data_IF_269783061039
#
_entry.id   IF_269783061039
#
_cell.length_a   1.000
_cell.length_b   1.000
_cell.length_c   1.000
_cell.angle_alpha   90.00
_cell.angle_beta   90.00
_cell.angle_gamma   90.00
#
_symmetry.space_group_name_H-M   'P 1'
#
loop_
_entity.id
_entity.type
_entity.pdbx_description
1 polymer ?
#
# COMPACT_ATOMS: atom_id res chain seq x y z
N UNK A 1 8.58 -10.38 32.61
CA UNK A 1 7.25 -9.81 33.54
C UNK A 1 8.35 -10.12 34.61
N UNK A 2 8.16 -9.53 36.17
CA UNK A 2 8.84 -9.38 36.83
C UNK A 2 8.58 -9.27 38.32
N UNK A 3 9.16 -9.68 39.53
CA UNK A 3 9.01 -9.01 40.65
C UNK A 3 9.32 -7.86 41.03
N UNK A 4 10.67 -7.36 40.21
CA UNK A 4 11.23 -5.77 40.78
C UNK A 4 9.92 -4.86 39.72
N UNK A 5 9.27 -5.23 38.80
CA UNK A 5 8.33 -4.85 37.96
C UNK A 5 6.96 -3.95 38.88
N UNK A 6 6.64 -5.41 39.67
CA UNK A 6 5.64 -5.44 41.00
C UNK A 6 5.75 -4.97 42.02
N UNK A 7 7.33 -5.04 42.34
CA UNK A 7 7.48 -3.76 43.91
C UNK A 7 7.79 -2.21 43.71
N UNK A 8 8.00 -2.11 41.99
CA UNK A 8 8.00 -0.65 41.41
C UNK A 8 6.84 -0.21 41.95
N UNK A 9 5.97 -0.80 40.90
CA UNK A 9 4.62 -0.41 41.05
C UNK A 9 3.90 -0.20 42.40
N UNK A 10 4.05 -0.88 43.50
CA UNK A 10 3.54 -1.27 44.28
C UNK A 10 4.24 0.29 45.43
N UNK A 11 6.00 0.54 44.87
CA UNK A 11 5.80 2.02 45.61
C UNK A 11 5.55 3.24 44.66
N UNK A 12 4.95 3.22 43.53
CA UNK A 12 4.70 4.07 42.41
C UNK A 12 2.78 4.23 43.55
N UNK A 13 2.64 3.02 43.74
CA UNK A 13 1.10 3.44 44.86
C UNK A 13 1.04 3.69 46.28
N UNK A 14 2.15 4.42 46.42
CA UNK A 14 2.33 4.59 47.83
C UNK A 14 2.28 3.91 48.71
N UNK A 15 2.67 2.60 48.64
CA UNK A 15 3.13 1.53 49.66
C UNK A 15 4.19 2.24 51.08
N UNK A 16 3.33 2.44 52.37
CA UNK A 16 4.93 2.80 52.90
C UNK A 16 5.45 1.53 53.50
N UNK A 17 5.26 0.21 53.33
CA UNK A 17 6.81 -0.69 53.37
C UNK A 17 7.37 -1.03 51.79
N UNK A 18 6.90 0.01 51.13
CA UNK A 18 7.50 -0.90 49.55
C UNK A 18 9.52 -0.79 49.56
N UNK A 19 10.09 0.14 50.36
CA UNK A 19 11.24 -0.24 50.72
C UNK A 19 11.95 -1.75 51.43
N UNK A 20 11.00 -1.91 52.25
CA UNK A 20 11.66 -3.85 52.25
C UNK A 20 11.02 -4.37 52.06
N UNK A 21 10.47 -4.54 50.70
CA UNK A 21 9.67 -5.28 49.37
C UNK A 21 11.21 -6.30 48.74
N UNK A 22 11.31 -7.30 48.76
CA UNK A 22 12.87 -8.18 48.08
C UNK A 22 12.50 -8.01 46.72
N UNK A 23 12.78 -8.00 45.33
CA UNK A 23 12.32 -8.34 44.29
C UNK A 23 12.65 -9.03 44.17
N UNK A 24 13.28 -10.14 44.41
CA UNK A 24 13.77 -11.46 44.18
C UNK A 24 12.48 -12.62 45.05
N UNK A 25 12.31 -12.05 46.36
CA UNK A 25 11.45 -12.74 46.90
C UNK A 25 9.67 -13.28 46.19
N UNK A 26 9.91 -12.06 45.18
CA UNK A 26 8.38 -11.90 44.76
C UNK A 26 8.49 -12.13 42.95
N UNK A 27 9.83 -12.99 42.67
CA UNK A 27 9.69 -13.62 41.24
C UNK A 27 9.09 -15.11 41.03
N UNK A 28 8.56 -15.45 41.91
CA UNK A 28 8.53 -17.08 42.14
C UNK A 28 6.70 -16.85 41.71
N UNK A 29 6.15 -15.93 41.83
CA UNK A 29 4.83 -15.96 41.15
C UNK A 29 4.16 -16.06 39.57
N UNK A 30 5.87 -15.44 38.87
CA UNK A 30 6.29 -14.92 37.89
C UNK A 30 6.31 -16.05 36.81
N UNK A 31 6.59 -16.94 37.37
CA UNK A 31 7.14 -18.56 37.08
C UNK A 31 5.78 -19.38 36.77
N UNK A 32 4.66 -19.25 37.30
CA UNK A 32 3.47 -19.57 36.90
C UNK A 32 2.85 -19.54 36.09
N UNK A 33 2.79 -20.10 34.77
CA UNK A 33 1.78 -19.75 33.43
C UNK A 33 0.49 -19.46 34.09
N UNK A 34 -0.02 -19.91 34.94
CA UNK A 34 -1.41 -19.50 35.10
C UNK A 34 -1.14 -17.98 35.77
N UNK A 35 -0.01 -17.52 36.32
CA UNK A 35 -0.98 -16.29 37.47
C UNK A 35 -0.52 -15.52 36.69
N UNK A 36 0.63 -15.66 34.97
CA UNK A 36 1.18 -14.47 35.01
C UNK A 36 0.05 -13.52 33.84
N UNK A 37 -0.84 -13.98 33.34
CA UNK A 37 -1.36 -13.06 33.07
C UNK A 37 -2.15 -12.38 33.54
N UNK A 38 -2.43 -12.97 35.00
CA UNK A 38 -3.21 -11.91 36.30
C UNK A 38 -2.24 -10.78 36.45
N UNK A 39 -0.93 -11.10 36.90
CA UNK A 39 0.17 -10.73 37.08
C UNK A 39 0.82 -9.34 36.80
N UNK A 40 0.60 -9.64 35.05
CA UNK A 40 0.14 -9.24 34.08
C UNK A 40 -0.33 -7.92 33.67
N UNK A 41 -1.12 -7.88 34.05
CA UNK A 41 -2.84 -7.38 34.24
C UNK A 41 -2.44 -6.46 35.43
N UNK A 42 -1.72 -7.06 36.42
CA UNK A 42 -2.11 -5.65 37.66
C UNK A 42 -0.69 -5.05 37.80
N UNK A 43 0.28 -5.36 36.77
CA UNK A 43 1.16 -4.53 36.48
C UNK A 43 1.32 -3.52 35.59
N UNK A 44 0.16 -3.68 34.49
CA UNK A 44 -0.18 -2.74 33.53
C UNK A 44 -1.30 -2.08 33.76
N UNK A 45 -2.11 -2.37 34.66
CA UNK A 45 -3.69 -1.66 34.46
C UNK A 45 -3.86 -0.62 35.64
N UNK A 46 -2.94 -1.31 37.32
CA UNK A 46 -3.08 -0.56 38.55
C UNK A 46 -2.51 0.65 38.14
N UNK A 47 -2.90 1.80 38.91
CA UNK A 47 -2.26 2.94 38.93
C UNK A 47 -2.64 3.86 40.28
N UNK A 48 -1.82 4.53 40.47
CA UNK A 48 -2.17 5.45 41.65
C UNK A 48 -3.35 5.81 41.63
N UNK A 49 -4.19 6.54 40.80
CA UNK A 49 -6.07 6.18 40.61
C UNK A 49 -6.86 5.70 41.27
N UNK A 50 -6.33 4.20 41.08
CA UNK A 50 -6.96 3.04 41.35
C UNK A 50 -6.73 2.95 42.67
N UNK A 51 -5.77 3.48 43.90
CA UNK A 51 -5.87 3.41 45.49
C UNK A 51 -6.34 4.78 46.06
N UNK A 52 -7.01 4.23 46.79
CA UNK A 52 -8.15 5.22 47.52
C UNK A 52 -6.89 5.92 48.61
N UNK A 53 -7.03 7.31 48.59
CA UNK A 53 -5.92 8.19 49.40
C UNK A 53 -6.63 7.88 50.75
N UNK A 54 -5.62 8.30 52.29
CA UNK A 54 -5.91 8.10 53.26
C UNK A 54 -7.57 9.03 53.61
N UNK A 55 -7.71 10.64 53.06
CA UNK A 55 -8.90 11.10 53.05
C UNK A 55 -9.84 10.31 52.54
N UNK A 56 -9.73 10.03 51.61
CA UNK A 56 -11.36 9.13 50.97
C UNK A 56 -11.33 7.91 51.65
N UNK A 57 -10.25 7.24 52.35
CA UNK A 57 -10.77 6.07 53.10
C UNK A 57 -11.63 6.95 54.61
N UNK A 58 -11.19 7.44 55.04
CA UNK A 58 -11.60 8.18 56.24
C UNK A 58 -13.32 8.74 55.97
N UNK A 59 -13.46 9.40 54.66
CA UNK A 59 -14.65 9.49 54.24
C UNK A 59 -15.63 8.02 53.85
N UNK A 60 -14.89 6.99 53.66
CA UNK A 60 -15.64 5.93 52.88
C UNK A 60 -15.73 5.44 54.14
N UNK A 61 -14.89 5.04 55.63
CA UNK A 61 -15.33 4.70 56.49
C UNK A 61 -16.35 5.79 57.25
N UNK A 62 -16.25 6.97 57.23
CA UNK A 62 -17.45 7.72 57.86
C UNK A 62 -18.90 7.38 57.20
N UNK A 63 -18.75 7.38 55.99
CA UNK A 63 -20.12 6.69 55.03
C UNK A 63 -20.47 5.91 55.24
N UNK A 64 -19.67 4.78 55.90
CA UNK A 64 -19.99 3.09 56.61
C UNK A 64 -20.72 3.31 57.83
N UNK A 65 -19.90 4.27 58.57
CA UNK A 65 -20.81 4.37 60.31
C UNK A 65 -21.82 5.28 59.98
N UNK A 66 -21.96 6.10 58.45
CA UNK A 66 -23.88 6.89 58.65
C UNK A 66 -24.60 6.01 57.90
N UNK A 67 -24.21 5.03 57.71
CA UNK A 67 -25.60 3.97 56.95
C UNK A 67 -25.97 4.65 55.96
N UNK A 68 -25.12 5.02 55.25
CA UNK A 68 -25.05 6.06 53.86
C UNK A 68 -24.46 5.30 53.08
N UNK A 69 -23.85 4.46 52.77
CA UNK A 69 -23.07 3.86 51.84
C UNK A 69 -24.43 2.68 50.60
N UNK A 70 -23.84 3.08 49.30
CA UNK A 70 -25.06 2.90 48.69
C UNK A 70 -24.01 1.33 47.73
N UNK A 71 -24.86 -0.02 48.20
CA UNK A 71 -24.71 -0.93 48.10
C UNK A 71 -25.30 -2.04 47.19
N UNK A 72 -25.00 -3.53 46.43
CA UNK A 72 -26.36 -3.99 46.09
C UNK A 72 -26.92 -3.16 44.96
N UNK A 73 -28.61 -3.54 44.91
CA UNK A 73 -29.55 -3.04 44.29
C UNK A 73 -29.69 -1.43 44.41
N UNK A 74 -29.17 -0.97 45.15
CA UNK A 74 -29.61 0.72 45.82
C UNK A 74 -28.88 1.38 44.82
N UNK A 75 -27.76 0.72 44.93
CA UNK A 75 -26.07 1.63 43.85
C UNK A 75 -26.57 1.08 42.62
N UNK A 76 -27.30 0.38 41.91
CA UNK A 76 -27.30 -0.17 40.57
C UNK A 76 -28.65 0.66 39.97
N UNK A 77 -29.65 0.74 41.68
CA UNK A 77 -30.32 2.22 41.29
C UNK A 77 -30.31 3.74 40.83
N UNK A 78 -29.26 3.71 42.05
CA UNK A 78 -28.62 4.75 41.60
C UNK A 78 -27.58 4.65 40.06
N UNK A 79 -27.17 4.19 39.71
CA UNK A 79 -26.60 4.47 38.48
C UNK A 79 -27.31 4.03 37.58
N UNK A 80 -28.45 3.51 37.56
CA UNK A 80 -29.50 3.70 36.16
C UNK A 80 -30.50 5.04 36.53
N UNK A 81 -30.42 5.93 37.85
CA UNK A 81 -30.80 6.79 37.53
C UNK A 81 -30.56 7.96 37.15
N UNK A 82 -29.03 7.95 36.97
CA UNK A 82 -27.95 8.76 36.43
C UNK A 82 -28.09 8.63 34.63
N UNK A 83 -28.88 9.70 34.15
CA UNK A 83 -29.06 9.70 32.67
C UNK A 83 -28.04 9.96 32.09
N UNK A 84 -26.34 10.37 32.81
CA UNK A 84 -25.21 10.40 31.91
C UNK A 84 -24.88 8.72 31.41
N UNK A 85 -25.11 7.56 32.02
CA UNK A 85 -24.82 6.04 32.04
C UNK A 85 -25.56 5.06 31.42
N UNK A 86 -26.76 5.87 30.99
CA UNK A 86 -28.03 4.92 30.74
C UNK A 86 -27.45 4.43 29.21
N UNK A 87 -26.09 5.29 28.99
CA UNK A 87 -25.97 5.17 27.60
C UNK A 87 -24.59 4.03 27.33
N UNK A 88 -23.95 4.27 28.25
CA UNK A 88 -23.04 2.88 28.50
C UNK A 88 -23.37 1.67 28.92
N UNK A 89 -23.82 0.91 27.34
CA UNK A 89 -23.66 -0.51 27.22
C UNK A 89 -23.43 -1.22 28.70
N UNK A 90 -24.37 -1.95 28.79
CA UNK A 90 -24.57 -3.32 29.97
C UNK A 90 -22.72 -3.94 29.70
N UNK A 91 -22.53 -4.46 30.84
CA UNK A 91 -21.17 -4.55 31.02
C UNK A 91 -21.41 -6.16 29.95
N UNK A 92 -22.10 -6.78 30.10
CA UNK A 92 -22.66 -7.83 29.31
C UNK A 92 -22.60 -7.56 27.38
N UNK A 93 -23.34 -6.52 27.17
CA UNK A 93 -23.40 -6.26 25.61
C UNK A 93 -21.89 -5.53 25.44
N UNK A 94 -21.58 -5.09 26.06
CA UNK A 94 -19.66 -4.64 25.89
C UNK A 94 -19.13 -5.66 25.74
N UNK A 95 -19.41 -6.81 25.97
CA UNK A 95 -18.47 -8.07 26.04
C UNK A 95 -19.52 -8.66 24.38
N UNK A 96 -20.52 -9.11 24.30
CA UNK A 96 -21.04 -9.73 23.13
C UNK A 96 -21.25 -8.95 22.31
N UNK A 97 -21.60 -7.53 22.28
CA UNK A 97 -21.75 -6.50 21.33
C UNK A 97 -20.20 -6.31 20.52
N UNK A 98 -19.08 -6.11 21.16
CA UNK A 98 -17.76 -6.59 20.89
C UNK A 98 -17.73 -7.88 19.88
N UNK A 99 -18.18 -8.70 19.81
CA UNK A 99 -17.85 -10.17 19.37
C UNK A 99 -18.46 -9.92 18.03
N UNK A 100 -19.93 -9.24 17.83
CA UNK A 100 -20.85 -9.29 16.88
C UNK A 100 -19.95 -8.09 16.00
N UNK A 101 -19.80 -7.36 16.36
CA UNK A 101 -18.90 -6.04 15.84
C UNK A 101 -17.67 -6.69 14.82
N UNK A 102 -17.00 -7.31 16.06
CA UNK A 102 -15.40 -7.81 15.29
C UNK A 102 -15.95 -9.08 14.03
N UNK A 103 -17.32 -9.68 14.09
CA UNK A 103 -17.78 -10.66 13.05
C UNK A 103 -17.83 -9.81 12.05
N UNK A 104 -18.72 -8.54 12.12
CA UNK A 104 -18.96 -7.74 10.74
C UNK A 104 -17.86 -7.29 10.41
N UNK A 105 -16.67 -6.47 11.06
CA UNK A 105 -16.09 -6.35 10.58
C UNK A 105 -14.95 -7.35 9.63
N UNK A 106 -15.30 -8.29 10.53
CA UNK A 106 -14.01 -9.38 9.53
C UNK A 106 -14.88 -9.88 8.41
N UNK A 107 -16.25 -9.60 8.31
CA UNK A 107 -16.96 -10.11 6.94
C UNK A 107 -16.78 -9.21 5.97
N UNK A 108 -16.71 -7.71 6.46
CA UNK A 108 -16.32 -6.32 5.53
C UNK A 108 -14.96 -6.68 5.33
N UNK A 109 -14.27 -7.20 6.07
CA UNK A 109 -12.88 -6.82 5.78
C UNK A 109 -12.78 -8.61 4.47
N UNK A 110 -13.27 -9.15 4.08
CA UNK A 110 -13.05 -10.54 3.70
C UNK A 110 -14.08 -10.27 2.23
N UNK A 111 -15.41 -9.33 1.93
CA UNK A 111 -15.45 -8.89 1.19
C UNK A 111 -14.60 -8.00 -0.06
N UNK A 112 -14.21 -6.82 0.79
CA UNK A 112 -13.48 -5.92 0.31
C UNK A 112 -11.64 -6.50 -0.34
N UNK A 113 -11.24 -8.29 0.60
CA UNK A 113 -10.73 -8.21 -0.24
C UNK A 113 -10.81 -9.83 -1.13
N UNK A 114 -12.01 -9.87 -1.17
CA UNK A 114 -12.26 -10.83 -2.70
C UNK A 114 -12.63 -9.52 -3.27
N UNK A 115 -12.94 -8.31 -3.27
CA UNK A 115 -13.06 -7.12 -4.53
C UNK A 115 -11.79 -6.77 -4.70
N UNK A 116 -10.75 -6.89 -4.06
CA UNK A 116 -9.50 -6.20 -4.44
C UNK A 116 -8.60 -7.52 -4.79
N UNK A 117 -8.96 -8.59 -5.08
CA UNK A 117 -8.23 -9.87 -5.68
C UNK A 117 -9.25 -9.94 -7.67
N UNK A 118 -10.43 -9.51 -7.16
CA UNK A 118 -11.19 -9.17 -8.84
C UNK A 118 -10.61 -8.18 -9.29
N UNK A 119 -10.07 -7.26 -8.95
CA UNK A 119 -9.80 -6.26 -9.59
C UNK A 119 -8.05 -6.21 -9.93
N UNK A 120 -7.35 -6.63 -9.00
CA UNK A 120 -6.10 -7.52 -9.32
C UNK A 120 -6.02 -8.58 -10.72
N UNK A 121 -7.12 -8.79 -10.62
CA UNK A 121 -7.55 -10.17 -11.84
C UNK A 121 -8.07 -9.20 -13.13
N UNK A 122 -8.56 -8.08 -12.64
CA UNK A 122 -9.17 -7.31 -13.94
C UNK A 122 -7.24 -6.48 -14.75
N UNK A 123 -6.87 -5.93 -13.67
CA UNK A 123 -5.78 -5.38 -13.99
C UNK A 123 -4.57 -6.30 -14.61
N UNK A 124 -4.53 -7.17 -14.62
CA UNK A 124 -3.39 -8.15 -15.05
C UNK A 124 -3.94 -8.56 -16.51
N UNK A 125 -5.43 -8.38 -16.72
CA UNK A 125 -6.15 -8.84 -18.26
C UNK A 125 -6.09 -7.95 -18.98
N UNK A 126 -5.81 -6.11 -18.43
CA UNK A 126 -5.71 -5.43 -19.22
C UNK A 126 -4.26 -4.88 -19.21
N UNK A 127 -3.62 -5.34 -18.92
CA UNK A 127 -1.86 -5.41 -18.97
C UNK A 127 -1.16 -6.15 -20.02
N UNK A 128 -2.20 -7.46 -20.16
CA UNK A 128 -1.66 -8.49 -21.48
C UNK A 128 -2.17 -8.06 -22.19
N UNK A 129 -3.13 -7.35 -22.46
CA UNK A 129 -4.09 -6.58 -23.55
C UNK A 129 -2.96 -5.11 -23.98
N UNK A 130 -2.09 -4.29 -23.38
CA UNK A 130 -1.50 -3.37 -23.51
C UNK A 130 -0.04 -4.01 -24.01
N UNK A 131 0.36 -4.69 -23.57
CA UNK A 131 1.57 -5.65 -23.90
C UNK A 131 1.71 -5.66 -25.16
N UNK A 132 0.34 -6.90 -25.50
CA UNK A 132 0.00 -7.38 -26.95
C UNK A 132 0.01 -6.32 -27.97
N UNK A 133 -0.73 -5.14 -27.87
CA UNK A 133 -0.60 -3.47 -28.75
C UNK A 133 0.35 -3.28 -28.81
N UNK A 134 1.37 -2.94 -27.77
CA UNK A 134 2.61 -2.59 -27.96
C UNK A 134 3.35 -3.11 -28.19
N UNK A 135 3.27 -4.60 -28.37
CA UNK A 135 3.93 -5.68 -29.52
C UNK A 135 3.50 -5.14 -30.85
N UNK A 136 2.42 -4.85 -31.41
CA UNK A 136 1.12 -5.04 -32.33
C UNK A 136 2.40 -3.72 -32.89
N UNK A 137 2.22 -2.70 -32.15
CA UNK A 137 2.58 -1.39 -32.44
C UNK A 137 3.78 -0.97 -33.15
N UNK A 138 4.83 -1.74 -32.31
CA UNK A 138 6.40 -2.18 -32.14
C UNK A 138 6.48 -2.15 -33.87
N UNK A 139 5.83 -3.29 -33.92
CA UNK A 139 5.97 -4.28 -35.54
C UNK A 139 5.45 -3.72 -36.74
N UNK A 140 4.71 -2.52 -36.40
CA UNK A 140 4.20 -1.90 -37.67
C UNK A 140 4.68 -0.60 -37.52
N UNK A 141 6.05 -0.11 -36.57
CA UNK A 141 6.93 0.69 -37.10
C UNK A 141 8.12 0.17 -37.69
N UNK A 142 8.77 -0.45 -37.32
CA UNK A 142 9.46 -1.25 -37.69
C UNK A 142 9.14 -1.69 -39.08
N UNK A 143 8.27 -2.24 -39.45
CA UNK A 143 7.97 -2.74 -41.18
C UNK A 143 7.69 -1.31 -41.85
N UNK A 144 7.50 -0.19 -41.26
CA UNK A 144 7.12 0.99 -41.92
C UNK A 144 8.67 1.86 -41.80
N UNK A 145 9.44 1.49 -41.40
CA UNK A 145 10.90 1.89 -41.00
C UNK A 145 11.37 1.21 -42.17
N UNK A 146 11.52 -0.17 -42.11
CA UNK A 146 11.88 -0.94 -43.62
C UNK A 146 11.09 -0.31 -44.89
N UNK A 147 10.35 -0.58 -45.05
CA UNK A 147 10.08 -0.10 -46.66
C UNK A 147 10.37 1.28 -46.63
N UNK A 148 10.17 2.28 -46.28
CA UNK A 148 11.01 3.59 -46.09
C UNK A 148 12.29 3.50 -46.19
N UNK A 149 12.94 2.44 -45.91
CA UNK A 149 14.52 2.04 -46.27
C UNK A 149 14.46 1.75 -47.71
N UNK A 150 14.10 0.55 -48.10
CA UNK A 150 13.51 -0.03 -48.97
C UNK A 150 13.62 0.76 -50.12
N UNK A 151 12.32 2.04 -49.93
CA UNK A 151 11.84 2.68 -50.95
C UNK A 151 13.08 3.71 -51.21
N UNK A 152 13.73 4.19 -50.07
CA UNK A 152 14.89 5.00 -50.26
C UNK A 152 15.95 4.64 -51.11
N UNK A 153 16.44 3.13 -51.29
CA UNK A 153 17.31 2.77 -51.92
C UNK A 153 16.94 2.11 -53.39
N UNK A 154 15.70 2.09 -53.69
CA UNK A 154 15.26 2.21 -55.00
C UNK A 154 15.00 3.37 -55.56
N UNK A 155 15.02 4.27 -54.75
CA UNK A 155 15.21 5.59 -55.66
C UNK A 155 15.99 6.09 -55.82
N UNK A 156 17.44 5.60 -55.18
CA UNK A 156 18.44 5.96 -55.45
C UNK A 156 19.48 4.95 -56.44
N UNK A 157 18.47 3.94 -56.83
CA UNK A 157 19.21 2.94 -57.93
C UNK A 157 18.37 4.13 -59.18
N UNK A 158 16.92 4.63 -59.03
CA UNK A 158 16.37 4.95 -60.23
C UNK A 158 17.09 6.21 -60.79
N UNK A 159 17.38 6.90 -59.53
CA UNK A 159 18.17 8.40 -59.79
C UNK A 159 19.54 7.77 -60.66
N UNK A 160 20.60 6.99 -60.30
CA UNK A 160 21.82 6.62 -60.56
C UNK A 160 21.47 5.86 -62.03
N UNK A 161 20.50 5.19 -62.64
CA UNK A 161 20.07 5.16 -63.82
C UNK A 161 19.43 5.74 -64.70
N UNK A 162 19.13 7.35 -64.41
CA UNK A 162 18.64 7.89 -64.71
C UNK A 162 19.79 9.44 -65.26
N UNK A 163 20.87 9.28 -64.41
CA UNK A 163 22.25 9.82 -64.85
C UNK A 163 23.17 9.16 -65.63
N UNK A 164 22.97 7.72 -65.55
CA UNK A 164 23.41 7.13 -66.55
C UNK A 164 23.19 7.31 -68.09
N UNK A 165 21.54 7.38 -68.18
CA UNK A 165 20.73 7.29 -69.38
C UNK A 165 21.61 8.84 -70.14
N UNK A 166 21.08 9.69 -69.01
CA UNK A 166 21.31 11.45 -69.63
C UNK A 166 23.27 11.29 -70.00
N UNK A 167 23.58 11.14 -69.33
CA UNK A 167 25.18 10.73 -69.74
C UNK A 167 25.37 10.19 -71.08
N UNK A 168 24.72 9.05 -71.39
CA UNK A 168 25.02 8.04 -72.91
C UNK A 168 24.33 8.89 -73.57
N UNK A 169 23.18 9.52 -73.42
CA UNK A 169 22.42 10.37 -74.62
C UNK A 169 22.82 11.76 -75.16
N UNK A 170 23.76 12.12 -73.93
CA UNK A 170 24.82 13.64 -74.65
C UNK A 170 25.98 12.88 -74.87
N UNK A 171 26.53 11.57 -74.45
CA UNK A 171 27.32 11.23 -75.62
C UNK A 171 26.98 10.90 -76.66
N UNK A 172 25.72 10.08 -77.26
CA UNK A 172 25.24 9.89 -78.69
C UNK A 172 25.10 10.93 -79.36
N UNK A 173 24.34 12.40 -78.77
CA UNK A 173 24.21 13.40 -79.39
C UNK A 173 25.65 13.75 -79.58
N UNK A 174 26.73 14.13 -79.15
CA UNK A 174 27.40 14.14 -79.57
C UNK A 174 28.42 13.34 -80.52
N UNK A 175 28.18 11.83 -81.04
CA UNK A 175 28.67 11.28 -81.35
C UNK A 175 27.67 11.61 -83.15
N UNK A 176 26.56 11.77 -82.89
CA UNK A 176 25.43 11.97 -83.97
C UNK A 176 25.97 13.52 -84.21
N UNK A 177 26.67 14.48 -83.61
CA UNK A 177 26.79 15.66 -84.70
C UNK A 177 28.57 15.61 -85.17
N UNK A 178 28.90 14.35 -84.64
CA UNK A 178 30.42 14.30 -85.47
C UNK A 178 29.97 13.65 -86.80
N UNK A 179 29.16 12.97 -86.69
CA UNK A 179 28.81 11.83 -87.92
C UNK A 179 28.03 12.61 -89.04
N UNK A 180 26.93 14.11 -88.53
CA UNK A 180 26.81 14.76 -89.56
C UNK A 180 27.92 15.69 -90.18
N UNK A 181 28.39 16.47 -89.28
CA UNK A 181 29.67 17.15 -89.69
C UNK A 181 30.35 16.65 -90.98
N UNK A 182 31.35 15.39 -90.76
CA UNK A 182 31.58 14.40 -91.68
C UNK A 182 30.95 14.32 -92.70
N UNK A 183 29.93 14.01 -92.55
CA UNK A 183 28.07 13.29 -93.70
C UNK A 183 28.45 14.88 -94.85
N UNK A 184 28.49 16.14 -93.70
CA UNK A 184 28.58 17.43 -94.61
C UNK A 184 29.75 17.92 -95.61
N UNK A 185 31.37 17.68 -94.40
CA UNK A 185 31.86 17.43 -95.31
C UNK A 185 32.26 16.42 -96.39
N UNK A 186 32.29 15.57 -95.85
CA UNK A 186 32.19 14.35 -97.54
C UNK A 186 31.11 15.23 -98.79
N UNK A 187 29.96 15.29 -98.46
CA UNK A 187 28.93 15.90 -99.19
C UNK A 187 29.85 16.97 -100.14
N UNK A 188 30.43 17.99 -99.16
CA UNK A 188 31.11 19.21 -99.92
C UNK A 188 32.51 18.38 -100.65
N UNK A 189 33.13 17.63 -100.71
CA UNK A 189 34.45 17.10 -101.58
C UNK A 189 33.70 16.55 -103.05
N UNK A 190 32.28 15.74 -102.74
CA UNK A 190 32.14 14.82 -103.70
C UNK A 190 30.93 16.18 -104.45
N UNK A 191 31.18 17.46 -103.98
CA UNK A 191 30.21 18.55 -105.13
C UNK A 191 30.67 19.32 -105.39
N UNK A 192 32.38 19.18 -105.22
CA UNK A 192 33.07 19.85 -106.40
C UNK A 192 33.73 19.48 -107.39
#
# INVERSE_FOLDING_TARGET
>A
MSGARLCSLVAELGYEGAGKLDPDSFEWPFQYDEARPILDWICSSLRPSNVLSLPELSLYEQFQREGKLLAGEDLDQAYDSISAFSSRRNNQEAVFGAEESIQEVRDATSAHNAEASELERQLKRLQTQYDLLTGQSSTLIQGRRARVAATSAVTGQITAIEDSLSARNLQMNGVLGRLASTSQELAHYHSG
#
